data_IF_715382918156
#
_entry.id   IF_715382918156
#
_cell.length_a   1.000
_cell.length_b   1.000
_cell.length_c   1.000
_cell.angle_alpha   90.00
_cell.angle_beta   90.00
_cell.angle_gamma   90.00
#
_symmetry.space_group_name_H-M   'P 1'
#
loop_
_entity.id
_entity.type
_entity.pdbx_description
1 polymer ?
#
# COMPACT_ATOMS: atom_id res chain seq x y z
N UNK A 1 -8.57 -13.05 -19.18
CA UNK A 1 -7.15 -12.19 -18.20
C UNK A 1 -8.34 -11.72 -16.51
N UNK A 2 -7.94 -11.59 -15.45
CA UNK A 2 -8.75 -11.75 -14.50
C UNK A 2 -8.47 -10.02 -14.44
N UNK A 3 -9.75 -9.21 -14.18
CA UNK A 3 -9.92 -7.54 -13.86
C UNK A 3 -9.39 -7.34 -12.58
N UNK A 4 -8.36 -6.60 -12.75
CA UNK A 4 -7.88 -6.12 -10.96
C UNK A 4 -8.25 -5.38 -10.58
N UNK A 5 -9.38 -5.45 -9.26
CA UNK A 5 -10.17 -4.42 -9.29
C UNK A 5 -9.17 -2.52 -8.75
N UNK A 6 -9.63 -1.66 -9.05
CA UNK A 6 -8.30 -0.61 -8.21
C UNK A 6 -9.87 0.72 -7.50
N UNK A 7 -8.75 0.65 -6.27
CA UNK A 7 -9.33 1.67 -5.68
C UNK A 7 -8.10 2.75 -5.63
N UNK A 8 -8.83 4.18 -5.55
CA UNK A 8 -8.15 5.27 -5.57
C UNK A 8 -8.50 6.32 -4.38
N UNK A 9 -7.52 7.10 -3.90
CA UNK A 9 -7.91 8.23 -3.01
C UNK A 9 -6.79 9.64 -3.35
N UNK A 10 -7.24 10.61 -2.80
CA UNK A 10 -6.25 12.06 -3.50
C UNK A 10 -6.10 12.19 -1.80
N UNK A 11 -5.04 13.43 -1.77
CA UNK A 11 -5.43 13.91 -0.59
C UNK A 11 -3.87 14.87 -0.59
N UNK A 12 -3.89 16.12 0.74
CA UNK A 12 -3.08 17.13 0.58
C UNK A 12 -2.03 16.84 1.75
N UNK A 13 -0.84 16.39 1.93
CA UNK A 13 0.15 16.43 3.11
C UNK A 13 1.17 17.61 2.62
N UNK A 14 1.95 17.95 4.35
CA UNK A 14 2.90 19.12 3.96
C UNK A 14 4.22 18.42 4.62
N UNK A 15 4.82 18.65 4.49
CA UNK A 15 6.36 17.62 4.50
C UNK A 15 7.51 18.91 4.38
N UNK A 16 7.98 18.96 5.35
CA UNK A 16 8.83 20.12 5.70
C UNK A 16 8.50 21.52 5.43
N UNK A 17 7.37 21.71 5.27
CA UNK A 17 7.02 23.15 5.14
C UNK A 17 6.50 23.21 3.34
N UNK A 18 6.56 22.42 2.54
CA UNK A 18 5.90 21.81 1.16
C UNK A 18 4.57 21.11 1.44
N UNK A 19 4.00 22.00 0.44
CA UNK A 19 2.56 21.02 0.08
C UNK A 19 2.45 19.79 -1.05
N UNK A 20 2.34 18.98 -0.64
CA UNK A 20 2.45 17.99 -1.77
C UNK A 20 0.76 17.39 -2.05
N UNK A 21 0.55 17.21 -3.26
CA UNK A 21 -0.97 16.61 -3.83
C UNK A 21 -0.12 15.48 -4.02
N UNK A 22 -1.07 14.16 -3.13
CA UNK A 22 -0.78 13.00 -3.02
C UNK A 22 -2.11 12.48 -3.62
N UNK A 23 -1.62 11.53 -5.03
CA UNK A 23 -2.83 10.43 -5.67
C UNK A 23 -2.12 9.28 -5.07
N UNK A 24 -3.24 8.13 -4.97
CA UNK A 24 -3.18 6.98 -4.60
C UNK A 24 -3.85 5.78 -5.46
N UNK A 25 -2.98 4.84 -5.63
CA UNK A 25 -4.30 3.97 -6.39
C UNK A 25 -3.72 2.05 -5.47
N UNK A 26 -4.34 1.47 -5.38
CA UNK A 26 -4.65 0.72 -4.24
C UNK A 26 -4.80 -0.85 -5.41
N UNK A 27 -3.90 -1.71 -5.46
CA UNK A 27 -5.02 -3.09 -6.59
C UNK A 27 -4.37 -3.46 -5.79
N UNK A 28 -5.56 -4.85 -5.91
CA UNK A 28 -4.75 -6.40 -5.84
C UNK A 28 -3.69 -6.90 -6.18
N UNK A 29 -2.84 -7.41 -4.79
CA UNK A 29 -2.03 -8.61 -5.66
C UNK A 29 -1.91 -9.33 -6.73
N UNK A 30 -1.16 -9.88 -7.64
CA UNK A 30 -1.29 -11.60 -8.54
C UNK A 30 -1.34 -12.31 -7.33
N UNK A 31 -2.48 -13.20 -7.35
CA UNK A 31 -2.60 -14.11 -6.42
C UNK A 31 -1.46 -15.11 -6.19
N UNK A 32 -0.59 -15.25 -7.17
CA UNK A 32 1.02 -16.15 -7.24
C UNK A 32 1.98 -15.32 -6.19
N UNK A 33 2.08 -14.07 -5.83
CA UNK A 33 2.98 -13.61 -5.31
C UNK A 33 3.55 -14.26 -4.07
N UNK A 34 4.65 -14.01 -4.08
CA UNK A 34 5.18 -14.52 -2.97
C UNK A 34 6.38 -13.52 -2.51
N UNK A 35 6.22 -13.42 -0.86
CA UNK A 35 7.22 -12.55 -0.12
C UNK A 35 7.71 -13.34 0.86
N UNK A 36 8.90 -13.60 0.63
CA UNK A 36 9.79 -14.57 1.82
C UNK A 36 9.86 -14.37 3.23
N UNK A 37 9.67 -13.80 3.56
CA UNK A 37 9.67 -13.18 4.81
C UNK A 37 8.06 -12.71 5.85
N UNK A 38 7.13 -12.85 4.91
CA UNK A 38 5.97 -12.75 5.41
C UNK A 38 5.16 -14.47 5.13
N UNK A 39 4.15 -14.95 6.04
CA UNK A 39 3.33 -15.80 5.93
C UNK A 39 2.18 -15.89 4.62
N UNK A 40 2.85 -16.19 3.59
CA UNK A 40 1.68 -15.95 2.30
C UNK A 40 0.47 -16.63 2.26
N UNK A 41 0.64 -17.96 3.17
CA UNK A 41 -0.42 -19.14 3.25
C UNK A 41 -1.77 -17.73 4.22
N UNK A 42 -1.02 -17.13 5.26
CA UNK A 42 -2.55 -16.54 5.85
C UNK A 42 -3.03 -15.59 5.74
N UNK A 43 -1.35 -14.32 4.88
CA UNK A 43 -2.33 -13.17 4.27
C UNK A 43 -2.68 -13.49 2.51
N UNK A 44 -2.79 -14.47 2.40
CA UNK A 44 -3.23 -14.85 0.84
C UNK A 44 -4.45 -14.22 0.20
N UNK A 45 -4.52 -13.15 -0.31
CA UNK A 45 -5.86 -12.99 -1.13
C UNK A 45 -6.18 -11.43 -0.16
N UNK A 46 -5.04 -10.92 0.90
CA UNK A 46 -4.98 -9.97 1.42
C UNK A 46 -3.45 -9.02 1.28
N UNK A 47 -3.12 -9.08 -0.09
CA UNK A 47 -1.95 -8.26 -0.18
C UNK A 47 -2.40 -7.48 -1.21
N UNK A 48 -2.11 -6.40 -1.24
CA UNK A 48 -2.47 -5.13 -2.64
C UNK A 48 -1.04 -4.37 -2.58
N UNK A 49 -0.92 -3.89 -3.75
CA UNK A 49 0.22 -3.12 -4.54
C UNK A 49 -0.48 -1.75 -4.36
N UNK A 50 0.74 -0.82 -3.80
CA UNK A 50 -0.17 0.58 -3.53
C UNK A 50 1.37 1.45 -4.67
N UNK A 51 0.39 1.86 -5.28
CA UNK A 51 0.98 3.18 -6.27
C UNK A 51 0.83 4.72 -5.86
N UNK A 52 1.80 5.48 -5.82
CA UNK A 52 1.63 6.73 -5.39
C UNK A 52 2.06 7.43 -6.47
N UNK A 53 1.55 8.89 -6.31
CA UNK A 53 2.10 9.91 -7.21
C UNK A 53 1.94 11.23 -6.32
N UNK A 54 3.51 12.02 -6.64
CA UNK A 54 2.96 12.82 -5.61
C UNK A 54 3.37 14.24 -6.51
N UNK A 55 3.00 15.54 -6.41
CA UNK A 55 3.30 16.76 -7.24
C UNK A 55 3.55 18.32 -5.54
N UNK A 56 4.40 18.60 -6.01
CA UNK A 56 5.90 17.99 -6.50
C UNK A 56 6.41 16.83 -6.50
N UNK A 57 7.27 16.35 -6.80
CA UNK A 57 7.60 15.12 -6.37
C UNK A 57 8.37 15.12 -4.85
N UNK A 58 8.03 14.20 -4.25
CA UNK A 58 8.80 14.28 -2.84
C UNK A 58 10.54 13.73 -2.85
N UNK A 59 10.87 13.46 -1.81
CA UNK A 59 12.53 13.09 -2.13
C UNK A 59 12.32 11.83 -1.77
N UNK A 60 13.56 11.04 -2.35
CA UNK A 60 13.06 9.58 -2.49
C UNK A 60 13.67 9.06 -0.80
N UNK A 61 14.48 10.48 -0.15
CA UNK A 61 15.07 9.99 1.42
C UNK A 61 13.91 10.16 2.06
N UNK A 62 12.72 10.08 1.76
CA UNK A 62 11.37 10.20 2.25
C UNK A 62 10.77 9.25 2.16
N UNK A 63 10.44 9.07 0.53
CA UNK A 63 9.61 8.40 -0.04
C UNK A 63 10.10 7.89 -1.22
N UNK A 64 10.01 7.03 -1.85
CA UNK A 64 10.75 6.77 -2.90
C UNK A 64 10.12 5.60 -3.74
N UNK A 65 8.78 6.81 -4.93
CA UNK A 65 7.81 5.98 -5.67
C UNK A 65 7.99 5.75 -6.97
N UNK A 66 9.16 5.05 -6.38
CA UNK A 66 9.90 3.79 -8.09
C UNK A 66 9.61 2.72 -7.30
N UNK A 67 9.44 2.45 -6.09
CA UNK A 67 9.63 1.19 -5.64
C UNK A 67 8.03 0.63 -5.77
N UNK A 68 8.24 -0.92 -5.83
CA UNK A 68 6.89 -1.69 -5.59
C UNK A 68 6.42 -1.31 -4.29
N UNK A 69 5.80 -0.78 -3.65
CA UNK A 69 5.08 -0.89 -2.42
C UNK A 69 4.01 -1.91 -2.29
N UNK A 70 3.79 -2.28 -1.62
CA UNK A 70 2.20 -3.55 -0.71
C UNK A 70 2.08 -3.33 0.35
N UNK A 71 0.67 -3.15 0.82
CA UNK A 71 0.25 -3.48 1.50
C UNK A 71 -0.90 -4.77 2.39
N UNK A 72 0.05 -5.49 3.13
CA UNK A 72 -0.61 -6.70 3.74
C UNK A 72 -1.08 -6.98 4.87
N UNK A 73 -2.42 -7.53 5.34
CA UNK A 73 -3.00 -7.52 6.08
C UNK A 73 -3.05 -9.04 6.99
N UNK A 74 -2.62 -8.99 7.92
CA UNK A 74 -1.97 -10.58 8.28
C UNK A 74 -3.65 -10.53 9.15
N UNK A 75 -3.06 -11.78 10.17
CA UNK A 75 -4.43 -12.22 11.23
C UNK A 75 -4.93 -10.88 12.16
N UNK A 76 -5.82 -11.46 13.06
CA UNK A 76 -5.91 -10.44 14.45
C UNK A 76 -6.04 -9.00 13.95
N UNK A 77 -6.23 -8.46 12.57
CA UNK A 77 -5.56 -7.08 12.36
C UNK A 77 -4.30 -6.30 11.84
N UNK A 78 -3.55 -7.40 12.14
CA UNK A 78 -1.78 -6.87 12.15
C UNK A 78 -2.09 -6.25 10.58
N UNK A 79 -1.06 -5.56 10.18
CA UNK A 79 -0.94 -4.89 8.92
C UNK A 79 0.46 -4.19 9.24
N UNK A 80 1.00 -4.43 7.72
CA UNK A 80 2.26 -4.49 7.37
C UNK A 80 2.63 -3.46 6.28
N UNK A 81 2.75 -2.54 6.06
CA UNK A 81 3.03 -1.43 4.80
C UNK A 81 5.09 -1.28 4.53
N UNK A 82 4.88 -1.49 3.74
CA UNK A 82 6.70 -1.77 2.70
C UNK A 82 6.73 -1.76 1.56
N UNK A 83 7.89 -2.05 0.74
CA UNK A 83 8.00 -2.36 -0.52
C UNK A 83 9.09 -3.85 -0.75
N UNK A 84 8.67 -3.86 -1.78
CA UNK A 84 9.47 -5.21 -2.31
C UNK A 84 10.56 -4.90 -2.86
N UNK A 85 11.80 -5.64 -1.99
CA UNK A 85 13.08 -5.46 -2.49
C UNK A 85 13.71 -7.57 -2.41
N UNK A 86 14.48 -7.84 -3.52
CA UNK A 86 14.72 -9.28 -3.52
C UNK A 86 13.70 -10.07 -3.15
N UNK A 87 12.16 -9.92 -3.18
CA UNK A 87 11.19 -10.57 -2.54
C UNK A 87 11.41 -10.84 -1.06
N UNK A 88 11.70 -10.35 -0.43
CA UNK A 88 11.51 -9.48 0.79
C UNK A 88 10.32 -8.15 0.67
N UNK A 89 9.59 -8.23 2.20
CA UNK A 89 9.04 -6.87 2.43
C UNK A 89 9.87 -6.33 3.23
N UNK A 90 10.22 -5.23 2.67
CA UNK A 90 11.32 -4.16 3.63
C UNK A 90 9.95 -3.36 4.57
N UNK A 91 9.93 -3.00 5.50
CA UNK A 91 8.90 -2.38 5.94
C UNK A 91 9.71 -0.63 5.79
N UNK A 92 8.36 0.11 5.43
CA UNK A 92 9.18 1.59 5.14
C UNK A 92 9.14 2.17 7.55
N UNK A 93 9.92 2.68 7.04
CA UNK A 93 10.33 3.58 8.13
C UNK A 93 8.70 4.69 8.87
N UNK A 94 8.82 4.81 9.72
CA UNK A 94 7.48 5.48 10.05
C UNK A 94 8.09 6.62 10.62
N UNK A 95 7.30 7.73 9.45
CA UNK A 95 6.87 9.11 9.50
C UNK A 95 5.65 9.47 9.16
N UNK A 96 5.21 10.86 9.09
CA UNK A 96 3.70 11.30 9.25
C UNK A 96 3.11 10.92 7.75
N UNK A 97 3.63 10.82 6.30
CA UNK A 97 3.35 10.92 5.53
C UNK A 97 2.88 9.14 5.23
N UNK A 98 3.87 8.76 5.83
CA UNK A 98 3.89 6.77 5.51
C UNK A 98 2.13 6.78 6.50
N UNK A 99 2.67 7.40 7.98
CA UNK A 99 1.01 7.23 8.66
C UNK A 99 -0.21 7.37 7.93
N UNK A 100 0.02 8.85 7.31
CA UNK A 100 -1.67 8.93 6.69
C UNK A 100 -1.74 8.38 5.27
N UNK A 101 -0.88 7.99 4.79
CA UNK A 101 -0.91 6.86 3.93
C UNK A 101 -1.58 5.62 3.82
N UNK A 102 -1.22 5.09 5.64
CA UNK A 102 -1.85 4.10 6.10
C UNK A 102 -3.11 3.71 6.52
N UNK A 103 -3.19 4.90 7.34
CA UNK A 103 -4.72 5.45 7.63
C UNK A 103 -5.97 5.40 6.39
N UNK A 104 -5.12 5.88 5.62
CA UNK A 104 -6.24 6.37 4.42
C UNK A 104 -6.04 5.00 3.56
N UNK A 105 -5.39 4.34 3.38
CA UNK A 105 -4.97 2.51 2.84
C UNK A 105 -6.31 2.11 3.36
N UNK A 106 -5.95 1.96 5.10
CA UNK A 106 -6.80 1.04 5.54
C UNK A 106 -8.18 1.25 5.76
N UNK A 107 -8.79 2.67 5.90
CA UNK A 107 -9.71 3.42 5.75
C UNK A 107 -10.61 2.42 4.18
N UNK A 108 -9.74 3.02 3.44
CA UNK A 108 -10.15 2.44 1.68
C UNK A 108 -10.63 0.93 1.76
N UNK A 109 -10.19 0.56 2.17
CA UNK A 109 -10.04 -0.98 2.15
C UNK A 109 -11.10 -1.76 3.41
N UNK A 110 -11.17 -0.98 4.51
CA UNK A 110 -12.13 -1.41 5.34
C UNK A 110 -13.61 -0.41 4.94
N UNK A 111 -14.19 0.43 4.19
CA UNK A 111 -15.26 1.06 4.03
C UNK A 111 -16.02 0.00 3.18
N UNK A 112 -15.49 -1.02 2.90
CA UNK A 112 -16.44 -2.02 2.22
C UNK A 112 -16.15 -3.63 3.20
N UNK A 113 -17.03 -3.76 2.66
CA UNK A 113 -17.20 -5.62 3.50
C UNK A 113 -16.50 -6.35 2.77
N UNK A 114 -15.06 -6.26 2.77
CA UNK A 114 -14.30 -6.85 1.48
C UNK A 114 -13.42 -8.22 2.75
N UNK A 115 -13.98 -9.16 2.21
CA UNK A 115 -13.68 -10.20 2.53
C UNK A 115 -12.08 -10.49 2.04
N UNK A 116 -11.59 -9.81 1.68
CA UNK A 116 -9.69 -9.92 0.55
C UNK A 116 -9.97 -9.89 -0.59
N UNK A 117 -11.44 -10.98 -1.17
CA UNK A 117 -11.77 -10.90 -2.78
C UNK A 117 -12.99 -9.49 -3.27
N UNK A 118 -12.33 -8.89 -3.98
CA UNK A 118 -12.66 -8.21 -4.86
C UNK A 118 -13.51 -8.81 -6.41
N UNK A 119 -15.05 -9.38 -5.73
CA UNK A 119 -15.84 -9.84 -7.21
C UNK A 119 -16.83 -8.66 -7.93
N UNK A 120 -17.14 -8.76 -8.73
CA UNK A 120 -18.25 -8.40 -9.37
C UNK A 120 -19.12 -8.79 -9.00
#
# INVERSE_FOLDING_TARGET
MAEFTNKSFEYTDIVEGIEYKIKVLIVSAPDDIQISNVDTQETKGFIFNIAVSTEPRISNDYFDTAKQYVYVFGREGEHKFGYLENGNLVETAENRFIQLLTVHTQEILMIAGNEGHFYL
#
